data_IF_019944394963
#
_entry.id   IF_019944394963
#
_cell.length_a   1.000
_cell.length_b   1.000
_cell.length_c   1.000
_cell.angle_alpha   90.00
_cell.angle_beta   90.00
_cell.angle_gamma   90.00
#
_symmetry.space_group_name_H-M   'P 1'
#
loop_
_entity.id
_entity.type
_entity.pdbx_description
1 polymer ?
#
# COMPACT_ATOMS: atom_id res chain seq x y z
N UNK A 1 3.61 18.27 -13.23
CA UNK A 1 3.33 18.45 -11.78
C UNK A 1 3.38 16.90 -11.25
N UNK A 2 3.71 16.03 -11.01
CA UNK A 2 3.54 14.89 -10.63
C UNK A 2 2.48 15.14 -9.40
N UNK A 3 1.62 14.08 -9.58
CA UNK A 3 0.59 13.86 -8.12
C UNK A 3 0.95 12.93 -7.40
N UNK A 4 0.53 12.43 -6.16
CA UNK A 4 1.44 11.62 -5.39
C UNK A 4 -0.26 11.32 -4.84
N UNK A 5 -0.54 10.22 -4.72
CA UNK A 5 -2.15 9.76 -4.26
C UNK A 5 -0.93 8.35 -3.16
N UNK A 6 -1.42 8.89 -2.15
CA UNK A 6 -0.99 7.66 -1.06
C UNK A 6 -2.11 6.86 0.13
N UNK A 7 -1.65 6.12 0.26
CA UNK A 7 -2.67 5.42 1.52
C UNK A 7 -1.71 5.52 3.00
N UNK A 8 -1.61 5.79 4.00
CA UNK A 8 -1.23 5.85 5.46
C UNK A 8 -1.52 4.65 5.73
N UNK A 9 -0.47 3.96 6.25
CA UNK A 9 -1.00 2.53 6.96
C UNK A 9 -0.52 2.78 8.67
N UNK A 10 -2.01 3.55 9.37
CA UNK A 10 -1.46 3.88 10.50
C UNK A 10 -2.31 2.86 11.60
N UNK A 11 -0.90 2.11 12.03
CA UNK A 11 -1.12 1.41 13.64
C UNK A 11 -1.12 2.83 14.75
N UNK A 12 -1.59 2.82 16.12
CA UNK A 12 -1.65 3.57 17.18
C UNK A 12 -0.61 4.28 17.28
N UNK A 13 -0.39 5.20 17.21
CA UNK A 13 0.44 6.60 16.30
C UNK A 13 1.46 6.55 17.89
N UNK A 14 0.83 6.51 19.36
CA UNK A 14 1.33 6.57 20.74
C UNK A 14 2.22 5.31 20.64
N UNK A 15 1.73 4.42 20.79
CA UNK A 15 2.15 2.59 21.44
C UNK A 15 3.67 2.81 20.02
N UNK A 16 3.62 3.14 18.48
CA UNK A 16 4.61 3.17 17.53
C UNK A 16 5.45 4.21 17.83
N UNK A 17 5.73 5.30 18.39
CA UNK A 17 6.85 6.18 18.68
C UNK A 17 7.56 5.24 19.80
N UNK A 18 7.31 4.46 20.54
CA UNK A 18 8.55 3.95 21.66
C UNK A 18 8.95 2.58 20.89
N UNK A 19 8.49 2.12 19.64
CA UNK A 19 8.69 0.73 18.88
C UNK A 19 10.34 0.81 18.67
N UNK A 20 11.27 -0.99 18.99
CA UNK A 20 12.73 -0.62 18.46
C UNK A 20 12.51 -1.05 17.01
N UNK A 21 13.41 -0.77 16.75
CA UNK A 21 13.98 -0.91 15.54
C UNK A 21 13.56 -2.41 14.65
N UNK A 22 13.17 -3.24 14.64
CA UNK A 22 12.39 -4.67 14.60
C UNK A 22 11.02 -4.33 14.56
N UNK A 23 10.40 -3.54 15.41
CA UNK A 23 9.13 -2.93 14.66
C UNK A 23 8.87 -2.14 13.57
N UNK A 24 10.44 -1.51 13.35
CA UNK A 24 10.03 -0.54 12.07
C UNK A 24 10.44 -1.54 10.57
N UNK A 25 11.05 -2.33 10.76
CA UNK A 25 11.08 -3.58 9.97
C UNK A 25 9.47 -3.99 9.52
N UNK A 26 9.39 -4.42 10.89
CA UNK A 26 7.65 -5.34 10.44
C UNK A 26 6.64 -4.63 9.26
N UNK A 27 6.73 -2.82 10.17
CA UNK A 27 5.89 -1.84 9.12
C UNK A 27 6.29 -2.07 7.58
N UNK A 28 7.37 -2.12 7.41
CA UNK A 28 8.30 -1.53 6.01
C UNK A 28 8.27 -2.92 5.32
N UNK A 29 8.21 -3.91 6.00
CA UNK A 29 7.43 -5.38 5.23
C UNK A 29 5.95 -5.45 5.16
N UNK A 30 5.33 -5.17 6.12
CA UNK A 30 4.27 -5.23 5.98
C UNK A 30 3.86 -4.06 4.90
N UNK A 31 4.16 -3.15 4.68
CA UNK A 31 3.85 -2.05 3.37
C UNK A 31 4.17 -2.70 2.16
N UNK A 32 5.52 -3.67 1.80
CA UNK A 32 6.33 -4.29 1.31
C UNK A 32 5.07 -5.38 0.83
N UNK A 33 4.52 -6.30 1.35
CA UNK A 33 3.19 -7.63 1.37
C UNK A 33 2.13 -6.58 1.12
N UNK A 34 1.67 -5.35 1.16
CA UNK A 34 0.83 -4.72 0.72
C UNK A 34 0.78 -4.51 -0.67
N UNK A 35 1.91 -3.89 -1.75
CA UNK A 35 2.36 -3.65 -2.67
C UNK A 35 2.11 -5.07 -3.40
N UNK A 36 2.89 -6.24 -2.99
CA UNK A 36 2.99 -7.32 -3.64
C UNK A 36 1.53 -8.05 -3.70
N UNK A 37 0.66 -7.79 -2.43
CA UNK A 37 -1.08 -8.33 -2.78
C UNK A 37 -1.58 -7.76 -3.58
N UNK A 38 -1.50 -6.32 -4.04
CA UNK A 38 -2.35 -5.19 -4.84
C UNK A 38 -1.83 -5.82 -6.43
N UNK A 39 -0.76 -6.38 -6.49
CA UNK A 39 -0.52 -6.71 -8.15
C UNK A 39 -0.36 -7.81 -7.89
N UNK A 40 -0.39 -9.14 -7.36
CA UNK A 40 -1.26 -10.74 -7.18
C UNK A 40 -2.65 -10.35 -7.52
N UNK A 41 -3.30 -9.24 -6.80
CA UNK A 41 -4.97 -9.71 -6.79
C UNK A 41 -5.27 -8.52 -8.10
N UNK A 42 -4.02 -7.73 -9.06
CA UNK A 42 -4.54 -7.65 -9.89
C UNK A 42 -5.32 -6.62 -10.13
N UNK A 43 -5.01 -5.30 -9.03
CA UNK A 43 -6.14 -4.00 -9.20
C UNK A 43 -6.01 -2.81 -9.45
N UNK A 44 -4.45 -3.05 -9.56
CA UNK A 44 -4.30 -1.45 -10.42
C UNK A 44 -3.95 -1.18 -11.91
N UNK A 45 -4.36 -0.48 -12.90
CA UNK A 45 -4.58 -0.07 -14.20
C UNK A 45 -3.14 -0.46 -14.72
N UNK A 46 -3.03 -1.48 -15.90
CA UNK A 46 -1.52 -1.63 -16.20
C UNK A 46 -1.90 -1.34 -17.90
N UNK A 47 -1.05 -0.49 -18.07
CA UNK A 47 -0.98 -0.47 -19.62
C UNK A 47 0.77 -0.51 -19.76
N UNK A 48 1.34 0.38 -19.48
CA UNK A 48 3.31 -0.09 -19.52
C UNK A 48 3.58 -0.81 -18.33
N UNK A 49 3.39 -0.96 -17.15
CA UNK A 49 3.29 -1.51 -16.16
C UNK A 49 3.70 -0.10 -15.31
N UNK A 50 4.12 0.72 -15.82
CA UNK A 50 5.05 1.80 -15.03
C UNK A 50 4.25 2.66 -13.69
N UNK A 51 3.03 2.26 -13.55
CA UNK A 51 2.44 2.61 -12.42
C UNK A 51 2.20 2.06 -10.83
N UNK A 52 2.16 0.53 -11.42
CA UNK A 52 2.29 -0.84 -10.61
C UNK A 52 3.48 -1.35 -10.52
N UNK A 53 4.37 -1.05 -11.32
CA UNK A 53 5.69 -1.43 -10.88
C UNK A 53 6.99 -0.56 -10.79
N UNK A 54 6.76 0.36 -11.59
CA UNK A 54 7.75 1.85 -10.92
C UNK A 54 7.40 2.63 -10.18
N UNK A 55 6.47 2.87 -10.55
CA UNK A 55 5.55 4.27 -9.32
C UNK A 55 4.95 4.19 -7.78
N UNK A 56 4.57 3.04 -7.63
CA UNK A 56 4.14 2.50 -6.72
C UNK A 56 4.93 1.85 -6.07
N UNK A 57 5.44 2.55 -4.30
CA UNK A 57 6.60 2.30 -3.97
C UNK A 57 6.00 2.67 -2.19
N UNK A 58 7.11 2.03 -1.42
CA UNK A 58 7.01 1.99 -0.01
C UNK A 58 7.93 3.36 0.49
N UNK A 59 6.91 4.47 0.75
CA UNK A 59 7.37 5.58 1.75
C UNK A 59 7.65 5.51 3.00
N UNK A 60 9.20 5.14 3.56
CA UNK A 60 9.01 5.05 4.80
C UNK A 60 10.49 6.31 5.63
N UNK A 61 10.09 7.76 5.00
CA UNK A 61 10.44 8.50 5.54
C UNK A 61 9.93 8.91 6.78
N UNK A 62 8.67 8.57 7.32
CA UNK A 62 8.57 8.83 8.74
C UNK A 62 8.19 7.53 9.76
N UNK A 63 9.48 6.43 9.44
CA UNK A 63 9.02 5.31 9.85
C UNK A 63 9.19 5.43 11.51
N UNK A 64 10.13 6.63 11.88
CA UNK A 64 10.30 6.87 13.40
C UNK A 64 9.06 7.53 14.15
N UNK A 65 8.57 8.24 13.29
CA UNK A 65 6.99 8.48 14.00
C UNK A 65 6.12 6.99 13.90
N UNK A 66 6.70 5.97 13.26
CA UNK A 66 5.50 5.03 13.33
C UNK A 66 4.32 5.45 12.26
N UNK A 67 5.26 5.40 11.11
CA UNK A 67 4.46 5.63 9.47
C UNK A 67 5.33 5.30 8.70
N UNK A 68 4.44 4.36 7.93
CA UNK A 68 4.91 4.15 6.51
C UNK A 68 4.05 3.64 5.64
N UNK A 69 4.01 4.44 4.37
CA UNK A 69 2.89 4.54 3.46
C UNK A 69 3.18 3.96 1.82
N UNK A 70 2.23 3.73 1.25
CA UNK A 70 2.31 3.05 -0.41
C UNK A 70 2.17 4.58 -1.13
N UNK A 71 2.64 4.25 -1.61
CA UNK A 71 2.56 5.57 -2.69
C UNK A 71 2.38 5.39 -4.23
N UNK A 72 1.43 5.89 -4.87
CA UNK A 72 1.26 6.02 -6.39
C UNK A 72 2.17 7.28 -6.85
N UNK A 73 2.73 7.47 -7.69
CA UNK A 73 3.26 8.88 -7.84
C UNK A 73 3.88 8.69 -9.26
N UNK A 74 2.47 8.94 -9.80
CA UNK A 74 2.99 9.46 -11.32
C UNK A 74 1.58 10.93 -11.79
N UNK A 75 1.92 11.52 -12.99
CA UNK A 75 1.30 12.87 -12.97
C UNK A 75 -0.29 12.22 -13.30
N UNK A 76 -0.39 11.04 -13.96
CA UNK A 76 -2.28 10.34 -13.78
C UNK A 76 -2.41 9.53 -12.67
N UNK A 77 -1.68 9.20 -12.26
CA UNK A 77 -2.28 8.70 -10.48
C UNK A 77 -3.72 8.97 -9.69
N UNK A 78 -3.78 10.10 -9.43
CA UNK A 78 -4.49 10.82 -8.76
C UNK A 78 -5.96 10.93 -9.79
N UNK A 79 -5.88 10.96 -10.73
CA UNK A 79 -7.33 10.77 -12.25
C UNK A 79 -7.57 9.47 -12.04
N UNK A 80 -7.01 8.45 -12.70
CA UNK A 80 -7.02 6.67 -12.25
C UNK A 80 -7.94 6.58 -11.17
N UNK A 81 -7.19 6.99 -10.00
CA UNK A 81 -7.77 6.34 -8.64
C UNK A 81 -8.76 6.70 -8.59
N UNK A 82 -9.37 8.32 -8.60
CA UNK A 82 -10.65 8.83 -8.23
C UNK A 82 -11.48 8.76 -9.75
N UNK A 83 -11.24 8.00 -10.28
CA UNK A 83 -12.29 7.84 -11.46
C UNK A 83 -12.31 6.32 -11.54
N UNK A 84 -13.21 5.66 -10.73
CA UNK A 84 -13.34 3.93 -10.62
C UNK A 84 -14.41 3.63 -11.66
N UNK A 85 -15.26 5.36 -12.37
CA UNK A 85 -16.01 4.66 -13.57
C UNK A 85 -15.50 4.57 -15.18
N UNK A 86 -14.28 4.58 -15.31
CA UNK A 86 -13.22 4.51 -16.45
C UNK A 86 -13.44 3.08 -16.69
N UNK A 87 -13.76 3.18 -18.13
CA UNK A 87 -13.27 1.55 -18.64
C UNK A 87 -12.00 1.39 -18.78
N UNK A 88 -11.44 0.79 -17.78
CA UNK A 88 -10.21 0.73 -17.45
C UNK A 88 -9.94 -0.91 -18.63
N UNK A 89 -8.23 -1.16 -18.99
CA UNK A 89 -8.44 -2.49 -20.16
C UNK A 89 -7.69 -3.43 -18.59
N UNK A 90 -8.51 -4.64 -18.99
CA UNK A 90 -7.96 -5.35 -17.82
C UNK A 90 -7.50 -6.86 -18.91
N UNK A 91 -6.92 -6.55 -19.73
CA UNK A 91 -5.84 -7.06 -20.67
C UNK A 91 -4.82 -7.93 -19.99
N UNK A 92 -4.11 -7.30 -19.31
CA UNK A 92 -3.24 -7.05 -18.33
C UNK A 92 -3.41 -7.57 -17.31
N UNK A 93 -4.58 -6.87 -15.95
CA UNK A 93 -4.61 -7.08 -14.93
C UNK A 93 -6.09 -7.09 -14.88
N UNK A 94 -6.80 -8.35 -14.31
CA UNK A 94 -8.01 -8.75 -14.98
C UNK A 94 -9.45 -7.92 -14.21
N UNK A 95 -8.60 -7.13 -12.89
CA UNK A 95 -9.24 -6.74 -11.70
C UNK A 95 -9.42 -5.19 -12.06
N UNK A 96 -8.53 -4.94 -13.31
CA UNK A 96 -8.41 -3.08 -12.94
C UNK A 96 -9.23 -2.59 -12.73
N UNK A 97 -8.62 -0.97 -12.14
CA UNK A 97 -9.78 -0.48 -12.13
C UNK A 97 -9.31 1.34 -11.11
N UNK A 98 -9.84 2.34 -10.77
CA UNK A 98 -9.27 2.72 -9.61
C UNK A 98 -9.61 2.31 -8.07
N UNK A 99 -9.41 3.86 -7.22
CA UNK A 99 -9.52 3.00 -5.65
C UNK A 99 -8.63 1.84 -5.32
N UNK A 100 -7.43 1.21 -5.97
CA UNK A 100 -7.14 0.07 -5.92
C UNK A 100 -6.52 0.04 -4.14
N UNK A 101 -6.44 1.35 -3.73
CA UNK A 101 -5.87 1.39 -2.18
C UNK A 101 -7.33 0.88 -1.17
N UNK A 102 -8.42 1.02 -1.38
CA UNK A 102 -9.81 0.70 -0.52
C UNK A 102 -10.29 -0.25 -0.45
N UNK A 103 -9.67 -1.43 -0.96
CA UNK A 103 -10.01 -3.21 -0.47
C UNK A 103 -9.55 -3.14 0.42
N UNK A 104 -8.50 -2.17 1.17
CA UNK A 104 -7.32 -2.47 2.15
C UNK A 104 -8.11 -1.63 3.49
N UNK A 105 -8.23 -0.89 3.23
CA UNK A 105 -8.82 0.37 3.87
C UNK A 105 -9.99 -0.08 4.31
N UNK A 106 -10.93 -0.54 4.02
CA UNK A 106 -12.53 -0.53 3.87
C UNK A 106 -13.23 -1.77 3.56
N UNK A 107 -12.49 -2.38 2.62
CA UNK A 107 -13.23 -3.57 1.70
C UNK A 107 -13.02 -4.86 2.54
N UNK A 108 -12.73 -5.97 1.44
CA UNK A 108 -13.17 -7.29 1.37
C UNK A 108 -11.68 -7.56 2.10
N UNK A 109 -10.59 -6.91 2.08
CA UNK A 109 -9.35 -7.31 2.53
C UNK A 109 -8.76 -6.04 3.70
N UNK A 110 -10.00 -5.61 4.56
CA UNK A 110 -10.01 -4.64 5.70
C UNK A 110 -8.86 -4.86 6.87
N UNK A 111 -9.10 -6.22 6.69
CA UNK A 111 -7.74 -7.03 8.10
C UNK A 111 -6.54 -7.26 7.58
N UNK A 112 -6.50 -7.36 6.09
CA UNK A 112 -4.95 -7.97 5.92
C UNK A 112 -3.99 -7.27 6.41
N UNK A 113 -3.80 -5.53 6.52
CA UNK A 113 -2.53 -4.98 7.12
C UNK A 113 -2.23 -5.45 8.68
N UNK A 114 -3.64 -5.43 9.34
CA UNK A 114 -3.43 -6.10 10.63
C UNK A 114 -2.80 -6.85 10.85
N UNK A 115 -3.45 -8.12 10.30
CA UNK A 115 -2.94 -9.20 10.33
C UNK A 115 -1.54 -9.68 9.98
N UNK A 116 -1.05 -9.16 8.50
CA UNK A 116 0.61 -9.19 8.21
C UNK A 116 1.19 -8.74 9.35
N UNK A 117 0.88 -7.33 9.87
CA UNK A 117 1.96 -6.60 10.73
C UNK A 117 1.98 -7.95 11.93
N UNK A 118 0.98 -8.14 12.25
CA UNK A 118 1.27 -9.03 13.68
C UNK A 118 1.90 -10.29 13.47
N UNK A 119 1.71 -10.75 12.08
CA UNK A 119 2.80 -11.93 12.08
C UNK A 119 4.33 -11.42 11.89
N UNK A 120 4.59 -10.76 10.94
CA UNK A 120 5.56 -10.22 10.83
C UNK A 120 6.23 -10.05 12.02
N UNK A 121 5.74 -8.54 12.40
CA UNK A 121 6.26 -8.63 14.31
C UNK A 121 6.72 -9.84 15.13
N UNK A 122 5.89 -10.84 15.12
CA UNK A 122 5.94 -12.00 16.07
C UNK A 122 7.51 -12.47 15.64
N UNK A 123 7.45 -12.57 14.11
CA UNK A 123 8.57 -13.02 13.60
C UNK A 123 9.87 -12.30 13.84
N UNK A 124 9.53 -11.35 13.93
CA UNK A 124 10.77 -10.34 13.96
C UNK A 124 11.20 -10.34 15.37
N UNK A 125 11.15 -11.03 16.10
CA UNK A 125 11.08 -10.88 17.57
C UNK A 125 10.06 -9.88 18.86
N UNK A 126 8.91 -9.65 18.19
CA UNK A 126 7.69 -8.63 18.81
C UNK A 126 7.22 -9.94 19.85
N UNK A 127 6.26 -9.26 20.73
CA UNK A 127 5.73 -10.22 21.66
C UNK A 127 4.63 -11.49 21.34
#
# INVERSE_FOLDING_TARGET
MAVKVSSTIKLNEAKLKELTRQQYVSLAQTADALITDIRDEQLMPFDTGNLQNDSTFLDDSQKEQGRVSVVSNTPYARRLYYHPEYDYRTTNNANAGGKWFEPYISGFKSTFIKETFAKLFKRNGGL
#
